data_IF_556967827975
#
_entry.id   IF_556967827975
#
_cell.length_a   1.000
_cell.length_b   1.000
_cell.length_c   1.000
_cell.angle_alpha   90.00
_cell.angle_beta   90.00
_cell.angle_gamma   90.00
#
_symmetry.space_group_name_H-M   'P 1'
#
loop_
_entity.id
_entity.type
_entity.pdbx_description
1 polymer ?
#
# COMPACT_ATOMS: atom_id res chain seq x y z
N UNK A 1 22.10 -1.24 -4.95
CA UNK A 1 21.48 -2.18 -4.50
C UNK A 1 20.93 -3.44 -5.71
N UNK A 2 20.90 -4.68 -5.85
CA UNK A 2 20.33 -5.24 -7.24
C UNK A 2 21.10 -5.25 -8.21
N UNK A 3 22.21 -5.38 -8.07
CA UNK A 3 23.40 -5.51 -9.25
C UNK A 3 24.07 -7.04 -9.83
N UNK A 4 23.93 -7.45 -8.23
CA UNK A 4 24.45 -9.18 -8.20
C UNK A 4 23.26 -9.98 -7.49
N UNK A 5 23.37 -11.08 -8.36
CA UNK A 5 21.91 -12.17 -8.03
C UNK A 5 22.21 -12.38 -6.35
N UNK A 6 21.21 -12.29 -5.34
CA UNK A 6 21.40 -12.87 -4.36
C UNK A 6 21.64 -14.57 -4.21
N UNK A 7 22.70 -14.72 -3.07
CA UNK A 7 23.28 -15.86 -2.74
C UNK A 7 22.23 -17.10 -2.76
N UNK A 8 20.74 -17.30 -2.12
CA UNK A 8 19.83 -17.59 -2.30
C UNK A 8 18.31 -16.57 -2.80
N UNK A 9 17.69 -17.77 -3.43
CA UNK A 9 16.39 -17.17 -3.87
C UNK A 9 15.44 -18.14 -3.24
N UNK A 10 14.53 -17.30 -2.58
CA UNK A 10 12.97 -18.65 -2.28
C UNK A 10 11.91 -19.26 -3.24
N UNK A 11 12.02 -20.45 -3.17
CA UNK A 11 10.63 -20.94 -4.10
C UNK A 11 9.94 -20.02 -3.61
N UNK A 12 8.66 -19.65 -4.52
CA UNK A 12 7.64 -18.63 -4.88
C UNK A 12 6.31 -19.29 -4.48
N UNK A 13 6.49 -20.85 -4.49
CA UNK A 13 5.76 -22.00 -4.09
C UNK A 13 5.55 -22.25 -2.43
N UNK A 14 6.89 -21.79 -1.74
CA UNK A 14 6.79 -22.23 -0.02
C UNK A 14 6.68 -20.99 0.35
N UNK A 15 5.66 -21.17 1.59
CA UNK A 15 6.07 -20.75 3.05
C UNK A 15 6.63 -20.66 3.92
N UNK A 16 7.68 -19.97 4.13
CA UNK A 16 7.99 -19.77 5.03
C UNK A 16 8.24 -19.11 6.12
N UNK A 17 7.56 -20.09 6.48
CA UNK A 17 6.70 -19.82 8.20
C UNK A 17 6.52 -20.81 8.96
N UNK A 18 5.92 -20.84 10.27
CA UNK A 18 5.63 -21.99 11.36
C UNK A 18 4.02 -22.19 10.65
N UNK A 19 3.08 -23.42 10.70
CA UNK A 19 1.95 -24.11 10.37
C UNK A 19 1.03 -23.07 11.46
N UNK A 20 0.03 -22.89 10.99
CA UNK A 20 -0.47 -22.13 11.68
C UNK A 20 -1.39 -23.15 12.82
N UNK A 21 -1.73 -24.30 12.92
CA UNK A 21 -1.92 -25.53 14.11
C UNK A 21 -1.06 -25.55 14.68
N UNK A 22 0.51 -24.79 14.45
CA UNK A 22 1.51 -24.79 15.18
C UNK A 22 1.79 -23.66 16.16
N UNK A 23 0.66 -22.53 15.83
CA UNK A 23 0.84 -21.23 16.29
C UNK A 23 0.09 -21.54 17.39
N UNK A 24 0.37 -21.29 18.62
CA UNK A 24 -0.25 -21.12 19.83
C UNK A 24 -1.47 -20.36 20.11
N UNK A 25 -2.54 -20.49 20.00
CA UNK A 25 -3.80 -19.42 20.42
C UNK A 25 -3.35 -18.76 21.69
N UNK A 26 -3.71 -17.22 21.50
CA UNK A 26 -3.93 -16.03 22.31
C UNK A 26 -5.41 -15.99 23.05
N UNK A 27 -5.36 -16.54 24.33
CA UNK A 27 -6.81 -15.81 24.54
C UNK A 27 -7.34 -14.29 24.80
N UNK A 28 -8.36 -14.48 24.46
CA UNK A 28 -8.93 -12.51 23.78
C UNK A 28 -9.14 -12.10 25.36
N UNK A 29 -8.42 -10.67 25.55
CA UNK A 29 -8.77 -10.19 26.61
C UNK A 29 -9.78 -9.89 26.99
N UNK A 30 -10.73 -9.34 28.08
CA UNK A 30 -12.17 -9.35 28.35
C UNK A 30 -11.93 -8.16 29.16
N UNK A 31 -13.22 -7.25 28.82
CA UNK A 31 -13.43 -6.58 29.87
C UNK A 31 -12.50 -5.07 29.54
N UNK A 32 -12.18 -4.62 28.53
CA UNK A 32 -11.27 -3.57 28.01
C UNK A 32 -12.62 -2.29 27.25
N UNK A 33 -12.20 -1.21 27.82
CA UNK A 33 -12.94 -0.05 27.62
C UNK A 33 -12.30 0.77 26.95
N UNK A 34 -12.84 1.11 25.64
CA UNK A 34 -11.71 1.87 24.47
C UNK A 34 -12.47 3.77 25.10
N UNK A 35 -11.42 4.46 25.59
CA UNK A 35 -11.26 6.15 25.71
C UNK A 35 -11.72 7.06 24.51
N UNK A 36 -11.25 8.03 24.31
CA UNK A 36 -11.27 8.86 23.62
C UNK A 36 -9.73 8.86 23.48
N UNK A 37 -9.23 8.70 24.52
CA UNK A 37 -7.39 8.93 24.13
C UNK A 37 -7.24 7.62 23.40
N UNK A 38 -8.06 6.31 23.10
CA UNK A 38 -7.23 5.30 22.29
C UNK A 38 -7.67 5.90 20.85
N UNK A 39 -9.06 6.79 21.02
CA UNK A 39 -9.10 7.13 19.70
C UNK A 39 -8.67 8.22 18.90
N UNK A 40 -8.17 9.26 19.95
CA UNK A 40 -7.11 9.71 19.13
C UNK A 40 -6.10 9.28 18.78
N UNK A 41 -5.57 8.38 19.47
CA UNK A 41 -4.32 6.89 19.03
C UNK A 41 -4.52 6.98 17.36
N UNK A 42 -6.06 6.46 17.44
CA UNK A 42 -6.01 5.44 16.30
C UNK A 42 -5.94 6.55 15.35
N UNK A 43 -6.64 7.39 15.54
CA UNK A 43 -6.78 8.41 14.23
C UNK A 43 -5.03 9.12 13.81
N UNK A 44 -4.48 9.10 15.20
CA UNK A 44 -2.67 10.02 14.38
C UNK A 44 -2.25 8.65 13.79
N UNK A 45 -2.41 7.44 13.96
CA UNK A 45 -1.81 6.28 13.74
C UNK A 45 -2.40 5.71 12.33
N UNK A 46 -3.43 6.21 11.68
CA UNK A 46 -4.02 5.58 10.80
C UNK A 46 -3.78 7.41 9.80
N UNK A 47 -2.31 6.97 9.33
CA UNK A 47 -2.15 7.89 8.67
C UNK A 47 -2.28 8.33 7.16
N UNK A 48 -3.03 6.94 6.68
CA UNK A 48 -3.11 6.27 5.34
C UNK A 48 -2.31 6.02 4.29
N UNK A 49 -2.30 6.88 2.96
CA UNK A 49 -0.82 6.30 2.10
C UNK A 49 0.53 7.00 2.41
N UNK A 50 1.62 6.18 2.37
CA UNK A 50 2.74 6.65 2.65
C UNK A 50 2.88 7.10 1.12
N UNK A 51 3.34 8.80 0.62
CA UNK A 51 3.38 9.07 -0.55
C UNK A 51 4.52 7.93 -1.82
N UNK A 52 5.82 7.91 -1.11
CA UNK A 52 6.80 7.14 -2.05
C UNK A 52 6.10 5.90 -2.35
N UNK A 53 6.13 4.99 -1.66
CA UNK A 53 6.28 3.65 -1.77
C UNK A 53 4.46 3.58 -2.79
N UNK A 54 3.60 4.55 -2.60
CA UNK A 54 1.99 4.40 -3.19
C UNK A 54 2.49 4.65 -4.65
N UNK A 55 3.52 6.03 -4.98
CA UNK A 55 3.73 6.28 -6.02
C UNK A 55 4.82 5.47 -6.86
N UNK A 56 5.33 4.56 -6.10
CA UNK A 56 5.99 3.03 -6.64
C UNK A 56 5.42 2.18 -7.18
N UNK A 57 3.87 1.62 -6.35
CA UNK A 57 3.41 1.04 -6.89
C UNK A 57 2.34 1.39 -8.01
N UNK A 58 1.96 2.53 -8.42
CA UNK A 58 1.34 3.28 -9.70
C UNK A 58 2.36 2.96 -10.64
N UNK A 59 3.24 2.98 -10.49
CA UNK A 59 4.55 2.90 -11.76
C UNK A 59 4.84 1.71 -12.11
N UNK A 60 5.31 0.70 -11.11
CA UNK A 60 4.91 -0.54 -11.02
C UNK A 60 4.09 -1.34 -11.46
N UNK A 61 2.93 -0.97 -11.20
CA UNK A 61 1.37 -2.04 -11.20
C UNK A 61 0.94 -1.37 -12.94
N UNK A 62 1.90 -0.47 -13.71
CA UNK A 62 1.23 0.13 -14.90
C UNK A 62 0.45 1.09 -14.72
N UNK A 63 -0.48 1.67 -13.74
CA UNK A 63 -1.83 2.35 -13.65
C UNK A 63 -1.17 3.52 -13.70
N UNK A 64 -0.40 4.38 -13.47
CA UNK A 64 0.40 5.91 -14.26
C UNK A 64 0.19 5.58 -15.78
N UNK A 65 0.77 4.59 -15.94
CA UNK A 65 0.74 4.59 -17.69
C UNK A 65 -0.45 4.46 -18.49
N UNK A 66 -1.01 4.05 -17.82
CA UNK A 66 -3.02 3.87 -18.46
C UNK A 66 -3.86 4.89 -18.26
N UNK A 67 -3.37 5.70 -17.24
CA UNK A 67 -4.35 6.93 -16.77
C UNK A 67 -3.82 8.18 -16.96
N UNK A 68 -2.03 8.22 -16.87
CA UNK A 68 -1.92 9.82 -16.95
C UNK A 68 -1.59 10.04 -18.47
N UNK A 69 -2.81 10.17 -19.16
CA UNK A 69 -2.49 10.27 -20.43
C UNK A 69 -2.72 11.45 -20.94
N UNK A 70 -2.38 12.29 -22.23
CA UNK A 70 -1.76 13.41 -22.95
C UNK A 70 -2.87 13.60 -24.30
N UNK A 71 -3.54 14.38 -24.44
CA UNK A 71 -4.22 14.99 -26.04
C UNK A 71 -3.09 14.98 -27.17
N UNK A 72 -3.63 15.56 -28.14
CA UNK A 72 -2.77 15.90 -29.09
C UNK A 72 -1.88 17.16 -28.52
N UNK A 73 -0.77 17.37 -29.41
CA UNK A 73 -0.27 18.72 -29.05
C UNK A 73 -1.04 20.15 -29.20
N UNK A 74 -0.88 20.92 -28.34
CA UNK A 74 -1.74 21.90 -27.85
C UNK A 74 -3.34 21.80 -27.09
N UNK A 75 -3.59 20.53 -26.79
CA UNK A 75 -4.60 19.84 -26.13
C UNK A 75 -4.25 19.96 -24.86
N UNK A 76 -5.59 20.42 -23.97
CA UNK A 76 -5.51 20.11 -22.51
C UNK A 76 -6.30 18.68 -22.41
N UNK A 77 -5.88 17.59 -21.77
CA UNK A 77 -6.93 16.70 -21.28
C UNK A 77 -8.34 17.20 -20.78
N UNK A 78 -9.53 16.93 -20.79
CA UNK A 78 -11.00 17.19 -20.26
C UNK A 78 -10.66 17.63 -18.50
N UNK A 79 -9.75 16.71 -17.78
CA UNK A 79 -9.87 16.71 -16.20
C UNK A 79 -8.78 18.09 -15.89
N UNK A 80 -7.81 18.59 -17.34
CA UNK A 80 -7.14 20.11 -16.53
C UNK A 80 -7.70 20.99 -17.50
N UNK A 81 -8.98 21.01 -18.17
CA UNK A 81 -9.75 22.34 -18.62
C UNK A 81 -10.34 23.28 -17.61
N UNK A 82 -9.92 24.52 -17.34
CA UNK A 82 -10.76 25.25 -16.68
C UNK A 82 -11.99 25.45 -17.22
N UNK A 83 -12.20 25.10 -18.11
CA UNK A 83 -13.54 25.78 -18.66
C UNK A 83 -14.76 24.59 -18.68
N UNK A 84 -14.46 23.56 -17.73
CA UNK A 84 -15.49 22.78 -17.65
C UNK A 84 -15.39 21.92 -16.11
N UNK A 85 -14.40 22.93 -15.41
CA UNK A 85 -14.27 23.19 -14.01
C UNK A 85 -15.91 23.34 -13.48
#
# INVERSE_FOLDING_TARGET
>A
AGLVPPPFVPDPRRVYAKDLGDVGAFSTVRGVELDAADSSFYESFSSGTVPIPWQEELLETGVFQELNVWGPPGTLPPDLDPSKA
#
